data_IF_801277141428
#
_entry.id   IF_801277141428
#
_cell.length_a   1.000
_cell.length_b   1.000
_cell.length_c   1.000
_cell.angle_alpha   90.00
_cell.angle_beta   90.00
_cell.angle_gamma   90.00
#
_symmetry.space_group_name_H-M   'P 1'
#
loop_
_entity.id
_entity.type
_entity.pdbx_description
1 polymer ?
#
# COMPACT_ATOMS: atom_id res chain seq x y z
N UNK A 1 -25.70 0.19 -5.61
CA UNK A 1 -24.56 -0.19 -6.39
C UNK A 1 -24.12 1.63 -7.10
N UNK A 2 -24.82 2.16 -6.79
CA UNK A 2 -24.15 4.28 -6.78
C UNK A 2 -23.11 4.09 -6.36
N UNK A 3 -23.07 4.57 -4.80
CA UNK A 3 -22.30 4.95 -3.42
C UNK A 3 -20.73 4.16 -4.32
N UNK A 4 -20.66 2.90 -3.95
CA UNK A 4 -19.67 2.19 -4.47
C UNK A 4 -18.87 2.65 -5.48
N UNK A 5 -19.72 2.68 -6.93
CA UNK A 5 -19.28 3.57 -8.12
C UNK A 5 -19.05 4.58 -8.01
N UNK A 6 -19.51 5.90 -7.27
CA UNK A 6 -18.89 7.27 -6.96
C UNK A 6 -17.32 7.12 -6.14
N UNK A 7 -17.29 6.15 -5.21
CA UNK A 7 -15.79 5.77 -4.00
C UNK A 7 -15.03 5.51 -5.29
N UNK A 8 -14.86 4.80 -6.30
CA UNK A 8 -14.06 4.15 -7.19
C UNK A 8 -13.65 5.21 -8.00
N UNK A 9 -14.83 6.16 -8.43
CA UNK A 9 -14.50 7.37 -9.57
C UNK A 9 -13.53 8.24 -8.86
N UNK A 10 -13.96 8.54 -7.24
CA UNK A 10 -13.58 9.50 -6.79
C UNK A 10 -11.71 9.38 -6.80
N UNK A 11 -11.86 7.77 -5.68
CA UNK A 11 -10.58 6.82 -5.48
C UNK A 11 -9.39 7.56 -7.60
N UNK A 12 -10.36 6.83 -8.35
CA UNK A 12 -9.47 7.36 -9.43
C UNK A 12 -9.12 8.66 -10.10
N UNK A 13 -10.06 9.79 -9.28
CA UNK A 13 -9.56 10.70 -9.44
C UNK A 13 -8.17 11.57 -8.71
N UNK A 14 -8.57 11.18 -7.76
CA UNK A 14 -7.57 11.44 -6.63
C UNK A 14 -6.23 10.79 -6.85
N UNK A 15 -5.82 9.33 -7.14
CA UNK A 15 -4.67 9.02 -7.36
C UNK A 15 -4.18 9.80 -8.97
N UNK A 16 -5.17 10.11 -9.98
CA UNK A 16 -4.53 10.71 -10.94
C UNK A 16 -4.18 12.26 -11.14
N UNK A 17 -4.69 13.07 -9.63
CA UNK A 17 -4.32 14.23 -9.43
C UNK A 17 -2.89 14.03 -8.74
N UNK A 18 -2.99 13.00 -7.67
CA UNK A 18 -1.86 13.33 -6.60
C UNK A 18 -0.18 12.66 -7.43
N UNK A 19 -0.61 11.44 -8.44
CA UNK A 19 0.28 11.19 -9.15
C UNK A 19 0.92 12.37 -10.35
N UNK A 20 -0.07 13.07 -10.56
CA UNK A 20 0.20 13.99 -11.32
C UNK A 20 1.13 15.19 -10.94
N UNK A 21 0.74 15.43 -9.40
CA UNK A 21 1.22 16.02 -8.75
C UNK A 21 2.97 15.92 -8.30
N UNK A 22 2.73 14.74 -8.45
CA UNK A 22 4.69 14.24 -7.53
C UNK A 22 5.57 13.90 -8.80
N UNK A 23 4.92 13.28 -10.10
CA UNK A 23 5.66 13.66 -11.49
C UNK A 23 5.95 14.75 -11.68
N UNK A 24 5.46 15.69 -11.94
CA UNK A 24 5.62 17.23 -11.84
C UNK A 24 6.35 17.90 -11.60
N UNK A 25 6.62 17.27 -10.25
CA UNK A 25 7.34 17.79 -9.14
C UNK A 25 8.88 16.90 -9.04
N UNK A 26 8.73 16.20 -10.07
CA UNK A 26 10.32 15.12 -10.02
C UNK A 26 10.32 14.20 -8.75
N UNK A 27 9.02 14.03 -7.86
CA UNK A 27 9.40 13.27 -6.86
C UNK A 27 9.22 11.78 -7.50
N UNK A 28 10.14 11.07 -6.66
CA UNK A 28 9.68 9.42 -6.97
C UNK A 28 8.69 9.10 -5.97
N UNK A 29 7.90 8.13 -6.84
CA UNK A 29 6.94 7.37 -6.21
C UNK A 29 6.50 5.75 -6.00
N UNK A 30 6.08 4.90 -5.26
CA UNK A 30 5.25 3.91 -5.90
C UNK A 30 4.06 3.60 -5.29
N UNK A 31 3.21 3.13 -5.88
CA UNK A 31 1.56 2.91 -5.03
C UNK A 31 1.72 1.96 -4.54
N UNK A 32 1.43 1.98 -3.05
CA UNK A 32 1.47 0.92 -2.12
C UNK A 32 -0.01 0.65 -1.82
N UNK A 33 -0.31 0.21 -0.31
CA UNK A 33 -1.43 -0.66 0.28
C UNK A 33 -2.46 -1.17 -0.43
N UNK A 34 -3.26 -1.10 -0.02
CA UNK A 34 -5.18 -1.81 -1.21
C UNK A 34 -5.20 -1.83 -2.66
N UNK A 35 -4.67 -0.46 -2.96
CA UNK A 35 -4.94 -0.36 -4.36
C UNK A 35 -4.09 -1.27 -4.78
N UNK A 36 -2.07 -1.23 -4.74
CA UNK A 36 -1.42 -2.24 -5.02
C UNK A 36 -1.75 -3.58 -5.02
N UNK A 37 -2.76 -4.08 -4.03
CA UNK A 37 -3.34 -5.19 -4.33
C UNK A 37 -4.23 -5.52 -5.13
N UNK A 38 -5.48 -4.79 -5.28
CA UNK A 38 -6.03 -4.17 -6.47
C UNK A 38 -5.34 -4.27 -7.80
N UNK A 39 -4.72 -3.85 -7.98
CA UNK A 39 -3.56 -3.73 -9.12
C UNK A 39 -3.15 -5.04 -9.86
N UNK A 40 -2.83 -5.69 -8.78
CA UNK A 40 -2.63 -7.25 -8.87
C UNK A 40 -3.54 -7.98 -8.96
N UNK A 41 -5.20 -7.88 -9.19
CA UNK A 41 -5.89 -8.57 -9.45
C UNK A 41 -6.69 -8.77 -7.84
N UNK A 42 -6.03 -8.24 -6.70
CA UNK A 42 -6.58 -8.61 -5.53
C UNK A 42 -7.93 -7.91 -5.13
N UNK A 43 -8.61 -7.95 -3.83
CA UNK A 43 -10.01 -7.15 -3.53
C UNK A 43 -9.49 -5.40 -3.82
N UNK A 44 -10.85 -4.93 -3.68
CA UNK A 44 -11.34 -3.64 -4.40
C UNK A 44 -10.37 -2.52 -2.66
N UNK A 45 -9.42 -1.66 -3.24
CA UNK A 45 -9.70 -0.56 -2.31
C UNK A 45 -10.60 0.11 -1.99
N UNK A 46 -11.37 0.60 -1.18
CA UNK A 46 -12.40 1.06 -0.93
C UNK A 46 -12.04 2.51 -0.36
N UNK A 47 -10.99 3.41 0.21
CA UNK A 47 -11.40 4.57 1.55
C UNK A 47 -9.91 5.17 1.16
N UNK A 48 -8.61 4.55 0.57
CA UNK A 48 -7.33 5.34 0.51
C UNK A 48 -6.29 5.06 -0.65
N UNK A 49 -5.48 6.02 -0.97
CA UNK A 49 -4.73 5.76 -1.82
C UNK A 49 -3.15 6.00 -1.26
N UNK A 50 -2.47 4.95 -0.84
CA UNK A 50 -1.21 4.95 -0.30
C UNK A 50 0.24 5.14 -1.62
N UNK A 51 1.05 6.16 -1.29
CA UNK A 51 2.04 6.82 -2.03
C UNK A 51 3.20 6.73 -1.00
N UNK A 52 4.31 5.69 -1.91
CA UNK A 52 5.73 5.59 -0.98
C UNK A 52 6.44 6.72 -1.89
N UNK A 53 6.98 6.93 -1.02
CA UNK A 53 8.02 8.36 -1.75
C UNK A 53 9.45 8.24 -0.39
N UNK A 54 10.48 8.64 -1.10
CA UNK A 54 12.00 8.60 -0.25
C UNK A 54 11.85 9.64 0.82
N UNK A 55 12.54 9.13 1.88
CA UNK A 55 12.28 9.87 2.92
C UNK A 55 12.37 11.37 3.33
N UNK A 56 13.59 11.71 2.41
CA UNK A 56 14.30 13.06 1.97
C UNK A 56 13.52 14.03 0.89
N UNK A 57 12.32 13.08 0.25
CA UNK A 57 11.44 13.85 -0.53
C UNK A 57 10.15 13.85 -0.32
N UNK A 58 9.72 13.36 1.22
CA UNK A 58 8.43 13.27 1.92
C UNK A 58 7.75 14.99 1.87
N UNK A 59 8.70 16.15 2.77
CA UNK A 59 8.28 17.20 2.45
C UNK A 59 8.13 18.07 1.40
N UNK A 60 8.73 17.77 0.21
CA UNK A 60 8.67 17.97 -0.92
C UNK A 60 7.56 17.09 -1.58
N UNK A 61 7.12 16.14 -1.30
CA UNK A 61 6.04 15.30 -1.85
C UNK A 61 4.94 15.93 -1.27
N UNK A 62 4.46 15.92 0.09
CA UNK A 62 3.28 17.02 0.70
C UNK A 62 3.18 18.68 0.02
N UNK A 63 4.20 19.25 -0.30
CA UNK A 63 4.01 20.41 -0.82
C UNK A 63 3.52 20.26 -2.07
N UNK A 64 3.99 19.03 -3.15
CA UNK A 64 3.27 19.18 -3.97
C UNK A 64 2.02 18.75 -4.36
N UNK A 65 1.50 18.30 -3.39
CA UNK A 65 0.05 17.34 -3.51
C UNK A 65 -0.81 19.21 -2.92
N UNK A 66 -0.40 19.77 -1.93
CA UNK A 66 -0.66 21.16 -1.39
C UNK A 66 -1.27 21.69 -2.60
N UNK A 67 0.17 22.27 -3.61
CA UNK A 67 0.04 23.21 -4.61
C UNK A 67 -1.18 23.00 -5.84
N UNK A 68 -1.04 21.26 -5.53
CA UNK A 68 -2.21 20.48 -6.23
C UNK A 68 -3.40 20.73 -5.96
N UNK A 69 -3.84 21.55 -4.91
CA UNK A 69 -5.01 22.15 -4.31
C UNK A 69 -5.59 20.54 -3.42
N UNK A 70 -4.74 19.47 -2.64
CA UNK A 70 -5.34 19.10 -2.00
C UNK A 70 -4.98 19.56 -0.52
N UNK A 71 -5.97 18.99 0.26
CA UNK A 71 -5.42 19.91 2.04
C UNK A 71 -4.16 19.06 2.59
N UNK A 72 -3.04 19.66 3.01
CA UNK A 72 -1.76 18.67 3.51
C UNK A 72 -2.53 18.40 4.76
N UNK A 73 -1.74 17.71 5.57
CA UNK A 73 -2.11 17.27 6.85
C UNK A 73 -0.68 17.08 7.44
N UNK A 74 0.07 17.05 8.54
CA UNK A 74 1.04 16.39 9.03
C UNK A 74 0.64 16.33 11.02
N UNK A 75 0.67 14.82 11.01
CA UNK A 75 -0.24 13.87 11.57
C UNK A 75 1.35 13.45 12.39
N UNK A 76 0.96 13.55 14.01
CA UNK A 76 2.02 13.28 14.86
C UNK A 76 2.64 11.59 14.91
N UNK A 77 2.41 10.82 13.56
CA UNK A 77 2.69 9.76 13.01
C UNK A 77 4.25 10.25 12.33
N UNK A 78 5.66 9.86 12.59
CA UNK A 78 6.78 10.33 12.23
C UNK A 78 7.21 9.73 11.02
N UNK A 79 5.98 8.76 10.36
CA UNK A 79 6.47 7.92 9.19
C UNK A 79 5.54 7.95 7.86
N UNK A 80 4.60 9.06 7.64
CA UNK A 80 3.54 8.91 6.55
C UNK A 80 3.50 10.67 7.08
N UNK A 81 2.78 11.34 6.33
CA UNK A 81 1.74 12.26 5.99
C UNK A 81 0.98 12.41 5.37
N UNK A 82 -0.64 12.90 5.75
CA UNK A 82 -1.52 13.26 4.52
C UNK A 82 -1.75 14.00 3.88
N UNK A 83 -2.75 13.55 2.95
CA UNK A 83 -3.78 14.86 2.11
C UNK A 83 -5.19 14.24 1.98
N UNK A 84 -5.77 15.16 1.09
CA UNK A 84 -7.02 14.70 0.82
C UNK A 84 -7.19 15.69 -0.46
N UNK A 85 -8.32 14.76 -1.57
CA UNK A 85 -8.52 15.23 -1.91
C UNK A 85 -10.20 15.20 -2.45
N UNK A 86 -10.94 16.15 -1.96
CA UNK A 86 -12.45 16.00 -1.21
C UNK A 86 -12.44 14.64 -0.03
N UNK A 87 -12.96 14.08 -0.58
CA UNK A 87 -13.73 13.06 0.88
C UNK A 87 -12.05 11.68 0.86
N UNK A 88 -11.50 11.44 -0.50
CA UNK A 88 -10.78 10.81 -0.87
C UNK A 88 -9.36 11.13 0.06
N UNK A 89 -8.40 10.20 1.03
CA UNK A 89 -6.95 10.24 2.00
C UNK A 89 -5.85 9.49 0.89
N UNK A 90 -5.35 10.75 0.91
CA UNK A 90 -3.96 10.13 0.33
C UNK A 90 -2.67 9.94 1.30
N UNK A 91 -2.84 8.81 1.65
CA UNK A 91 -0.87 8.74 2.56
C UNK A 91 0.01 8.63 1.98
N UNK A 92 0.94 9.80 2.07
CA UNK A 92 2.19 9.78 1.88
C UNK A 92 3.58 8.93 2.63
N UNK A 93 3.52 8.12 2.54
CA UNK A 93 4.54 6.43 3.28
C UNK A 93 5.95 6.95 2.89
N UNK A 94 6.60 7.14 4.06
CA UNK A 94 7.88 7.41 3.86
C UNK A 94 8.78 6.23 4.90
N UNK A 95 8.44 5.77 5.43
CA UNK A 95 9.36 4.76 6.92
C UNK A 95 8.16 3.84 6.57
N UNK A 96 7.79 3.18 5.61
CA UNK A 96 6.72 1.54 5.57
C UNK A 96 7.08 0.82 6.81
N UNK A 97 6.66 0.23 7.46
CA UNK A 97 6.96 -1.08 8.46
C UNK A 97 7.55 -2.26 7.54
N UNK A 98 8.66 -2.97 7.92
CA UNK A 98 8.65 -4.34 7.46
C UNK A 98 9.37 -4.35 6.08
N UNK A 99 9.73 -3.64 5.11
CA UNK A 99 10.55 -3.12 3.87
C UNK A 99 11.47 -2.20 4.39
N UNK A 100 12.85 -2.60 2.86
CA UNK A 100 14.01 -1.61 3.10
C UNK A 100 13.51 -0.28 3.06
N UNK A 101 14.41 0.81 3.78
CA UNK A 101 14.34 1.84 3.44
C UNK A 101 14.09 2.23 1.92
N UNK A 102 13.50 3.07 2.15
CA UNK A 102 12.63 3.30 0.49
C UNK A 102 13.46 4.61 0.22
N UNK A 103 14.19 4.61 -0.97
CA UNK A 103 14.95 4.68 -1.76
C UNK A 103 14.71 5.03 -3.57
N UNK A 104 14.70 6.06 -4.28
CA UNK A 104 14.53 6.56 -5.08
C UNK A 104 15.06 5.02 -6.59
N UNK A 105 15.82 4.29 -6.11
CA UNK A 105 16.02 3.22 -6.69
C UNK A 105 15.43 1.93 -6.48
N UNK A 106 15.45 1.87 -5.38
CA UNK A 106 13.59 0.89 -5.03
C UNK A 106 12.56 0.97 -5.87
N UNK A 107 12.21 2.31 -5.91
CA UNK A 107 10.86 2.96 -6.84
C UNK A 107 11.26 2.65 -8.33
N UNK A 108 12.46 2.77 -8.90
CA UNK A 108 12.51 2.90 -10.28
C UNK A 108 12.72 0.98 -10.48
N UNK A 109 12.89 0.12 -9.90
CA UNK A 109 13.20 -1.00 -9.98
C UNK A 109 12.08 -1.64 -9.46
N UNK A 110 10.74 -0.79 -9.08
CA UNK A 110 9.81 -1.42 -8.26
C UNK A 110 8.62 -1.49 -10.14
N UNK A 111 7.95 -3.03 -10.62
CA UNK A 111 7.40 -3.51 -11.41
C UNK A 111 6.27 -2.19 -11.72
N UNK A 112 6.27 -1.74 -12.75
CA UNK A 112 5.28 -0.60 -13.68
C UNK A 112 4.12 -1.49 -14.28
N UNK A 113 2.91 -0.87 -13.49
CA UNK A 113 1.83 -1.53 -13.88
C UNK A 113 0.90 -0.18 -14.77
N UNK A 114 -0.45 -0.77 -14.74
CA UNK A 114 -1.57 0.09 -15.35
C UNK A 114 -2.39 0.06 -14.20
N UNK A 115 -2.55 1.25 -13.48
CA UNK A 115 -3.72 1.20 -12.76
C UNK A 115 -4.37 2.34 -13.04
N UNK A 116 -5.81 1.96 -13.04
CA UNK A 116 -6.74 3.13 -14.00
C UNK A 116 -6.34 3.34 -14.99
N UNK A 117 -5.44 3.24 -15.89
CA UNK A 117 -5.04 3.74 -17.38
C UNK A 117 -3.98 4.65 -16.96
N UNK A 118 -3.07 4.31 -15.73
CA UNK A 118 -2.11 5.42 -15.66
C UNK A 118 -1.13 3.80 -15.11
N UNK A 119 0.11 4.63 -15.95
CA UNK A 119 1.38 3.68 -15.89
C UNK A 119 2.01 4.27 -14.53
N UNK A 120 2.33 3.48 -13.43
CA UNK A 120 3.16 3.63 -12.63
C UNK A 120 3.45 2.53 -11.99
N UNK A 121 5.11 2.97 -11.14
CA UNK A 121 5.67 2.03 -10.00
C UNK A 121 4.87 1.53 -9.10
N UNK A 122 4.68 0.15 -8.88
CA UNK A 122 3.87 -0.64 -7.42
C UNK A 122 4.60 -1.27 -6.75
N UNK A 123 4.43 -1.35 -5.86
CA UNK A 123 4.94 -1.94 -4.27
C UNK A 123 4.53 -3.63 -4.58
N UNK A 124 5.44 -4.31 -4.44
CA UNK A 124 5.30 -5.84 -4.61
C UNK A 124 4.58 -6.37 -3.60
N UNK A 125 3.96 -7.54 -3.88
CA UNK A 125 2.42 -7.91 -3.37
C UNK A 125 3.26 -8.73 -1.68
N UNK A 126 4.55 -8.84 -1.33
CA UNK A 126 5.14 -9.20 -0.42
C UNK A 126 5.53 -7.99 0.61
N UNK A 127 5.47 -6.86 -0.21
CA UNK A 127 6.19 -5.56 0.53
C UNK A 127 4.85 -5.01 1.29
N UNK A 128 3.64 -4.99 0.75
CA UNK A 128 2.09 -4.74 0.84
C UNK A 128 1.93 -5.71 2.28
N UNK A 129 1.98 -7.09 2.35
CA UNK A 129 1.61 -8.21 2.74
C UNK A 129 2.57 -8.01 4.14
N UNK A 130 3.63 -8.13 4.04
CA UNK A 130 5.03 -8.09 5.09
C UNK A 130 4.78 -6.47 5.94
N UNK A 131 4.44 -5.24 4.98
CA UNK A 131 3.80 -3.76 5.91
C UNK A 131 2.66 -4.30 6.81
N UNK A 132 1.65 -4.72 6.51
CA UNK A 132 0.21 -5.23 7.17
C UNK A 132 0.53 -6.13 7.87
N UNK A 133 0.87 -6.98 8.23
CA UNK A 133 1.20 -8.33 9.08
C UNK A 133 2.51 -7.49 9.96
N UNK A 134 3.06 -6.92 9.93
CA UNK A 134 4.11 -6.17 11.27
C UNK A 134 3.46 -5.26 11.76
N UNK A 135 2.51 -4.70 11.23
CA UNK A 135 1.51 -3.54 12.11
C UNK A 135 0.72 -3.92 13.15
N UNK A 136 0.75 -5.94 12.96
CA UNK A 136 -0.32 -6.44 13.77
C UNK A 136 0.02 -5.99 14.98
N UNK A 137 -1.18 -5.96 15.96
CA UNK A 137 -0.65 -6.41 17.64
C UNK A 137 -2.01 -6.75 18.33
N UNK A 138 -2.22 -6.69 19.79
CA UNK A 138 -3.02 -6.78 20.15
C UNK A 138 -4.25 -5.90 20.23
N UNK A 139 -4.23 -4.74 20.41
CA UNK A 139 -4.79 -4.08 19.64
C UNK A 139 -5.43 -3.56 18.62
N UNK A 140 -4.86 -4.17 17.89
CA UNK A 140 -4.93 -3.97 16.04
C UNK A 140 -4.78 -5.40 15.46
N UNK A 141 -5.52 -6.22 16.06
CA UNK A 141 -5.77 -7.68 15.25
C UNK A 141 -6.91 -7.72 14.45
N UNK A 142 -6.50 -7.53 13.05
CA UNK A 142 -8.23 -7.71 12.08
C UNK A 142 -7.26 -8.44 10.98
N UNK A 143 -7.37 -10.00 11.48
CA UNK A 143 -7.00 -10.74 9.88
C UNK A 143 -7.85 -10.60 8.40
N UNK A 144 -8.93 -10.45 8.23
CA UNK A 144 -9.76 -10.22 7.51
C UNK A 144 -9.36 -9.82 6.02
N UNK A 145 -8.65 -8.21 6.01
CA UNK A 145 -8.50 -7.72 5.09
C UNK A 145 -7.12 -8.94 4.85
N UNK A 146 -6.75 -9.03 5.28
CA UNK A 146 -5.30 -9.59 4.95
C UNK A 146 -5.08 -11.44 4.58
N UNK A 147 -6.22 -11.85 5.15
CA UNK A 147 -6.51 -12.85 4.80
C UNK A 147 -7.55 -12.84 2.94
N UNK A 148 -8.19 -12.31 3.14
CA UNK A 148 -9.12 -11.48 1.40
C UNK A 148 -8.15 -11.56 0.31
N UNK A 149 -6.84 -10.88 0.85
CA UNK A 149 -5.58 -10.59 -0.17
C UNK A 149 -5.09 -12.00 -0.66
N UNK A 150 -4.78 -12.89 0.22
CA UNK A 150 -4.19 -13.77 0.29
C UNK A 150 -5.27 -14.82 -0.91
N UNK A 151 -5.93 -14.94 -0.11
CA UNK A 151 -7.00 -15.67 -1.21
C UNK A 151 -7.29 -15.51 -2.70
N UNK A 152 -7.42 -14.25 -2.88
CA UNK A 152 -7.41 -13.77 -4.33
C UNK A 152 -5.97 -13.28 -5.04
N UNK A 153 -4.45 -13.36 -4.17
CA UNK A 153 -3.07 -13.35 -4.86
C UNK A 153 -2.45 -14.55 -4.18
N UNK A 154 -3.10 -15.79 -3.84
CA UNK A 154 -2.26 -16.65 -3.40
C UNK A 154 -1.08 -17.38 -4.81
N UNK A 155 -1.31 -17.56 -5.54
CA UNK A 155 -0.71 -18.14 -6.72
C UNK A 155 0.57 -17.33 -7.54
N UNK A 156 0.30 -15.78 -7.02
CA UNK A 156 1.73 -14.72 -6.87
C UNK A 156 2.39 -14.22 -5.94
N UNK A 157 1.98 -15.03 -4.82
CA UNK A 157 2.89 -14.48 -3.91
C UNK A 157 3.70 -15.78 -3.00
N UNK A 158 5.07 -15.14 -3.13
CA UNK A 158 5.98 -16.00 -2.27
C UNK A 158 6.16 -16.15 -0.90
N UNK A 159 5.33 -17.40 -0.86
CA UNK A 159 4.52 -17.61 0.88
C UNK A 159 6.14 -17.64 1.55
N UNK A 160 7.39 -18.51 0.91
CA UNK A 160 8.47 -18.97 2.12
C UNK A 160 9.13 -17.37 2.20
N UNK A 161 9.22 -16.34 0.91
CA UNK A 161 9.91 -15.39 1.85
C UNK A 161 8.78 -14.30 2.68
N UNK A 162 7.55 -14.15 2.72
CA UNK A 162 6.54 -13.33 3.26
C UNK A 162 6.88 -13.79 4.69
N UNK A 163 6.83 -15.84 4.63
CA UNK A 163 6.89 -16.22 6.28
C UNK A 163 8.32 -15.57 6.90
N UNK A 164 9.64 -15.47 6.49
CA UNK A 164 10.28 -15.34 6.29
C UNK A 164 10.75 -13.56 7.05
N UNK A 165 10.37 -12.90 6.15
CA UNK A 165 10.37 -11.89 6.48
C UNK A 165 9.65 -11.22 7.99
N UNK A 166 8.28 -11.53 8.14
CA UNK A 166 7.53 -11.80 9.27
C UNK A 166 7.71 -12.51 10.20
N UNK A 167 8.67 -13.01 10.16
CA UNK A 167 9.12 -14.21 11.20
C UNK A 167 9.27 -13.79 12.76
N UNK A 168 9.48 -12.98 12.92
CA UNK A 168 9.72 -12.14 14.05
C UNK A 168 8.21 -11.65 14.80
N UNK A 169 7.34 -11.57 14.35
CA UNK A 169 5.67 -11.15 14.77
C UNK A 169 5.22 -12.40 14.59
N UNK A 170 4.81 -12.43 16.02
CA UNK A 170 3.76 -13.96 17.17
C UNK A 170 2.68 -13.45 16.13
N UNK A 171 2.00 -12.32 15.72
CA UNK A 171 0.92 -12.03 14.76
C UNK A 171 0.63 -13.02 13.61
N UNK A 172 2.08 -12.43 13.14
CA UNK A 172 2.16 -13.11 11.39
C UNK A 172 1.97 -14.70 11.41
N UNK A 173 2.95 -15.11 11.94
CA UNK A 173 2.95 -16.53 12.78
C UNK A 173 1.78 -17.06 12.66
N UNK A 174 0.56 -16.87 13.85
CA UNK A 174 -0.73 -16.81 13.83
C UNK A 174 -1.46 -16.74 12.40
N UNK A 175 -0.88 -15.48 11.68
CA UNK A 175 -1.99 -15.97 10.29
C UNK A 175 -1.42 -16.74 9.57
N UNK A 176 -0.28 -17.25 9.25
CA UNK A 176 0.22 -18.35 8.36
C UNK A 176 -0.46 -19.80 8.77
N UNK A 177 -0.65 -19.57 10.51
CA UNK A 177 -0.76 -20.95 10.67
C UNK A 177 -2.96 -21.27 10.51
N UNK A 178 -3.27 -19.94 10.18
CA UNK A 178 -4.74 -19.41 9.70
C UNK A 178 -4.77 -20.13 8.39
N UNK A 179 -3.92 -19.24 7.53
CA UNK A 179 -4.32 -19.78 6.39
C UNK A 179 -3.73 -21.03 6.08
N UNK A 180 -2.87 -22.19 6.46
CA UNK A 180 -2.67 -23.45 6.33
C UNK A 180 -4.24 -24.20 6.97
N UNK A 181 -4.84 -23.28 8.34
CA UNK A 181 -5.86 -24.46 8.80
C UNK A 181 -7.36 -24.48 7.56
N UNK A 182 -6.97 -23.03 6.93
CA UNK A 182 -7.90 -22.79 5.73
C UNK A 182 -7.92 -23.26 4.63
N UNK A 183 -6.54 -24.03 3.91
CA UNK A 183 -6.59 -24.63 3.03
C UNK A 183 -5.66 -23.31 1.95
N UNK A 184 -5.52 -22.12 2.30
CA UNK A 184 -5.25 -21.08 1.43
C UNK A 184 -3.84 -21.40 1.16
N UNK A 185 -3.06 -21.74 1.74
CA UNK A 185 -1.74 -21.88 1.08
C UNK A 185 -1.07 -23.79 1.86
N UNK A 186 -0.59 -24.42 1.20
CA UNK A 186 0.49 -25.87 1.93
C UNK A 186 0.55 -26.36 3.57
N UNK A 187 0.92 -27.24 3.73
CA UNK A 187 1.22 -27.00 4.82
C UNK A 187 2.91 -26.59 4.89
N UNK A 188 3.28 -26.38 6.67
CA UNK A 188 4.61 -26.10 6.29
C UNK A 188 5.26 -27.29 6.14
N UNK A 189 6.32 -27.10 5.11
CA UNK A 189 7.74 -27.98 4.97
C UNK A 189 8.48 -28.04 5.85
#
# INVERSE_FOLDING_TARGET
MGEQAQTHEAIGQALRRSTAALRDAGIAYMLGGSVACWARGGPRSQNDVDLIVPPDEADAALAALEAAGMEAERPPEEWLYKAWDGDVMIDVIFEPTGIPPVTRELIEDAEILSVLAIRMPVMSIEDVLASKLLVLSEQRLDYAPVVEIARALRERIDWPLLEERTASSPYARAFFALLRELEVIGPAG
#
